data_IF_009760432252
#
_entry.id   IF_009760432252
#
_cell.length_a   1.000
_cell.length_b   1.000
_cell.length_c   1.000
_cell.angle_alpha   90.00
_cell.angle_beta   90.00
_cell.angle_gamma   90.00
#
_symmetry.space_group_name_H-M   'P 1'
#
loop_
_entity.id
_entity.type
_entity.pdbx_description
1 polymer ?
#
# COMPACT_ATOMS: atom_id res chain seq x y z
N UNK A 1 -20.20 1.45 -10.79
CA UNK A 1 -19.12 0.65 -11.20
C UNK A 1 -18.72 -0.60 -10.83
N UNK A 2 -19.24 -1.76 -12.06
CA UNK A 2 -18.69 -3.46 -11.21
C UNK A 2 -17.42 -3.56 -10.23
N UNK A 3 -17.53 -3.46 -9.16
CA UNK A 3 -16.30 -3.42 -7.93
C UNK A 3 -15.36 -4.97 -8.18
N UNK A 4 -16.20 -5.94 -8.75
CA UNK A 4 -14.87 -6.82 -9.33
C UNK A 4 -14.19 -6.37 -10.50
N UNK A 5 -14.60 -5.48 -11.66
CA UNK A 5 -13.87 -4.90 -12.68
C UNK A 5 -12.71 -3.76 -11.89
N UNK A 6 -13.15 -3.62 -10.72
CA UNK A 6 -11.99 -2.73 -10.50
C UNK A 6 -11.14 -2.96 -9.22
N UNK A 7 -11.44 -4.39 -8.60
CA UNK A 7 -10.69 -5.06 -8.31
C UNK A 7 -9.29 -5.84 -9.28
N UNK A 8 -10.07 -6.34 -10.52
CA UNK A 8 -9.30 -6.94 -11.39
C UNK A 8 -8.38 -5.60 -12.37
N UNK A 9 -8.75 -4.20 -12.39
CA UNK A 9 -8.19 -2.96 -13.31
C UNK A 9 -6.86 -2.82 -11.89
N UNK A 10 -7.04 -3.23 -10.38
CA UNK A 10 -6.17 -3.02 -9.57
C UNK A 10 -5.07 -4.32 -9.87
N UNK A 11 -5.67 -5.53 -9.85
CA UNK A 11 -4.74 -6.52 -10.47
C UNK A 11 -3.50 -6.04 -11.14
N UNK A 12 -4.27 -5.93 -12.30
CA UNK A 12 -3.89 -5.93 -13.83
C UNK A 12 -2.84 -4.79 -13.62
N UNK A 13 -2.89 -3.62 -12.94
CA UNK A 13 -2.24 -2.28 -13.29
C UNK A 13 -1.30 -2.37 -12.27
N UNK A 14 -0.99 -2.90 -10.12
CA UNK A 14 -0.39 -2.34 -9.70
C UNK A 14 1.11 -3.20 -9.88
N UNK A 15 1.28 -3.95 -10.69
CA UNK A 15 2.10 -4.76 -10.91
C UNK A 15 3.55 -3.96 -12.11
N UNK A 16 2.89 -3.28 -13.20
CA UNK A 16 3.16 -2.70 -14.12
C UNK A 16 4.10 -1.15 -13.62
N UNK A 17 2.80 -0.49 -12.71
CA UNK A 17 2.78 0.71 -11.98
C UNK A 17 3.93 0.72 -11.25
N UNK A 18 4.33 -0.45 -10.04
CA UNK A 18 5.09 -0.28 -9.40
C UNK A 18 6.58 -0.62 -9.71
N UNK A 19 6.77 -1.24 -10.99
CA UNK A 19 7.91 -1.86 -11.75
C UNK A 19 8.37 -0.31 -12.74
N UNK A 20 7.44 0.10 -12.80
CA UNK A 20 7.86 1.41 -13.40
C UNK A 20 8.17 2.60 -12.58
N UNK A 21 7.48 2.99 -11.73
CA UNK A 21 7.83 3.75 -10.04
C UNK A 21 9.21 3.54 -10.14
N UNK A 22 9.28 2.48 -9.37
CA UNK A 22 10.55 1.99 -8.84
C UNK A 22 11.67 2.00 -9.90
N UNK A 23 11.52 1.83 -11.36
CA UNK A 23 12.30 2.40 -12.47
C UNK A 23 12.64 3.83 -12.86
N UNK A 24 11.48 4.42 -12.75
CA UNK A 24 11.72 5.95 -12.62
C UNK A 24 12.46 6.65 -11.70
N UNK A 25 12.31 6.10 -10.46
CA UNK A 25 13.40 6.60 -9.04
C UNK A 25 14.96 6.08 -9.08
N UNK A 26 15.26 4.77 -10.20
CA UNK A 26 16.49 4.70 -10.53
C UNK A 26 16.75 3.36 -9.35
N UNK A 27 15.42 2.63 -8.62
CA UNK A 27 16.01 1.67 -7.82
C UNK A 27 16.71 0.66 -8.31
N UNK A 28 17.63 0.25 -7.56
CA UNK A 28 18.29 -1.19 -7.99
C UNK A 28 17.05 -2.69 -8.12
N UNK A 29 17.33 -2.85 -9.40
CA UNK A 29 16.13 -4.44 -9.51
C UNK A 29 14.80 -3.59 -9.09
N UNK A 30 14.14 -2.51 -9.75
CA UNK A 30 12.76 -2.50 -10.09
C UNK A 30 11.86 -3.38 -9.22
N UNK A 31 11.72 -4.75 -10.58
CA UNK A 31 10.60 -5.34 -10.47
C UNK A 31 10.92 -6.47 -9.19
N UNK A 32 12.03 -6.78 -8.50
CA UNK A 32 11.78 -7.63 -7.11
C UNK A 32 10.92 -6.76 -6.01
N UNK A 33 10.46 -5.77 -6.31
CA UNK A 33 9.76 -5.52 -5.20
C UNK A 33 7.97 -5.85 -5.64
N UNK A 34 7.66 -6.44 -6.66
CA UNK A 34 6.61 -7.30 -7.14
C UNK A 34 7.01 -8.68 -6.33
N UNK A 35 8.08 -9.39 -5.69
CA UNK A 35 8.36 -9.97 -4.71
C UNK A 35 9.25 -10.24 -3.45
N UNK A 36 9.74 -8.98 -3.07
CA UNK A 36 9.99 -8.35 -1.95
C UNK A 36 10.43 -7.36 -2.03
N UNK A 37 8.63 -6.57 -1.59
CA UNK A 37 8.53 -5.07 -1.11
C UNK A 37 8.85 -4.44 -0.36
N UNK A 38 9.52 -5.34 1.39
CA UNK A 38 9.53 -4.79 2.47
C UNK A 38 11.14 -4.51 2.09
N UNK A 39 12.31 -5.29 1.38
CA UNK A 39 13.44 -4.37 0.92
C UNK A 39 12.92 -3.07 0.44
N UNK A 40 12.25 -2.99 -0.19
CA UNK A 40 12.36 -1.03 -0.55
C UNK A 40 11.42 0.13 0.04
N UNK A 41 11.50 -0.42 1.39
CA UNK A 41 10.77 0.78 2.50
C UNK A 41 11.39 1.55 2.43
N UNK A 42 13.15 0.72 2.95
CA UNK A 42 14.02 2.04 3.23
C UNK A 42 14.39 3.14 1.69
N UNK A 43 14.45 2.11 0.93
CA UNK A 43 14.98 3.46 -0.34
C UNK A 43 12.98 4.43 -0.59
N UNK A 44 12.00 3.80 -0.46
CA UNK A 44 11.20 4.76 -0.95
C UNK A 44 10.75 5.47 0.76
N UNK A 45 10.97 5.23 1.60
CA UNK A 45 11.41 6.20 2.88
C UNK A 45 11.86 7.35 2.95
N UNK A 46 13.52 7.34 2.23
CA UNK A 46 14.66 8.00 2.22
C UNK A 46 14.07 8.76 1.16
N UNK A 47 13.70 8.30 0.27
CA UNK A 47 12.81 9.40 -1.04
C UNK A 47 12.08 10.24 -0.78
N UNK A 48 10.89 10.16 0.04
CA UNK A 48 9.69 10.25 0.21
C UNK A 48 10.18 11.76 1.78
N UNK A 49 10.90 10.85 2.50
CA UNK A 49 11.39 11.73 3.99
C UNK A 49 10.93 12.98 4.24
N UNK A 50 11.28 13.86 2.76
CA UNK A 50 11.68 15.56 2.52
C UNK A 50 10.88 15.76 1.20
N UNK A 51 9.89 15.33 1.09
CA UNK A 51 9.53 15.74 -0.35
C UNK A 51 7.86 16.16 -0.29
N UNK A 52 7.77 17.52 -0.09
CA UNK A 52 6.80 18.02 -0.80
C UNK A 52 5.97 17.93 -2.20
N UNK A 53 4.72 17.15 -1.70
CA UNK A 53 4.52 17.03 -3.21
C UNK A 53 3.04 17.75 -3.27
N UNK A 54 3.22 18.16 -4.80
CA UNK A 54 2.55 19.21 -5.19
C UNK A 54 1.14 18.55 -5.36
N UNK A 55 -0.20 19.50 -5.40
CA UNK A 55 -1.53 19.19 -5.15
C UNK A 55 -1.63 18.42 -6.43
N UNK A 56 -1.20 19.20 -8.20
CA UNK A 56 -1.21 18.37 -9.16
C UNK A 56 -0.48 17.04 -9.51
N UNK A 57 0.37 16.50 -8.61
CA UNK A 57 1.08 14.93 -8.41
C UNK A 57 0.29 14.27 -7.23
N UNK A 58 -0.86 14.56 -6.55
CA UNK A 58 -0.80 14.23 -5.47
C UNK A 58 -1.60 12.68 -5.67
N UNK A 59 -2.50 12.83 -6.64
CA UNK A 59 -3.01 11.62 -6.84
C UNK A 59 -2.15 10.51 -7.56
N UNK A 60 -0.88 10.97 -8.24
CA UNK A 60 -0.02 10.17 -9.11
C UNK A 60 0.46 9.68 -7.96
N UNK A 61 1.09 10.22 -6.93
CA UNK A 61 2.30 9.13 -5.69
C UNK A 61 1.09 8.93 -4.93
N UNK A 62 -0.21 9.37 -4.25
CA UNK A 62 -1.01 8.57 -3.54
C UNK A 62 -1.46 7.38 -4.23
N UNK A 63 -1.55 6.91 -5.50
CA UNK A 63 -1.71 5.54 -6.13
C UNK A 63 -0.59 4.67 -6.31
N UNK A 64 0.99 5.05 -6.55
CA UNK A 64 1.36 4.23 -5.95
C UNK A 64 1.99 3.99 -4.90
N UNK A 65 2.29 4.70 -4.28
CA UNK A 65 2.50 4.45 -2.27
C UNK A 65 1.27 3.73 -2.03
N UNK A 66 0.18 3.77 -2.65
CA UNK A 66 -1.25 2.71 -2.05
C UNK A 66 -0.69 1.30 -2.71
N UNK A 67 -0.68 1.08 -3.95
CA UNK A 67 0.13 -0.32 -4.47
C UNK A 67 1.05 -1.00 -3.87
N UNK A 68 2.27 0.16 -3.53
CA UNK A 68 3.64 -0.56 -2.82
C UNK A 68 3.30 -0.45 -1.37
N UNK A 69 2.08 0.08 -0.18
CA UNK A 69 1.75 -0.77 0.85
C UNK A 69 0.91 -2.18 0.85
N UNK A 70 -0.04 -1.61 -0.65
CA UNK A 70 -0.95 -3.04 -0.33
C UNK A 70 0.05 -4.38 -0.73
N UNK A 71 0.92 -4.33 -1.27
CA UNK A 71 1.85 -5.15 -2.04
C UNK A 71 2.44 -5.48 -0.64
N UNK A 72 3.45 -4.77 -0.13
CA UNK A 72 3.85 -4.62 1.02
C UNK A 72 3.09 -5.52 2.67
N UNK A 73 1.83 -5.65 2.27
CA UNK A 73 1.03 -6.18 3.24
C UNK A 73 0.57 -7.31 3.29
N UNK A 74 0.13 -7.63 1.59
CA UNK A 74 0.14 -8.99 1.25
C UNK A 74 1.24 -9.89 0.52
N UNK A 75 2.47 -9.29 0.62
CA UNK A 75 3.57 -9.98 1.23
C UNK A 75 4.04 -10.19 2.44
N UNK A 76 3.79 -9.44 3.21
CA UNK A 76 4.62 -9.30 4.58
C UNK A 76 3.75 -10.49 5.23
N UNK A 77 2.17 -10.47 5.47
CA UNK A 77 1.24 -11.34 5.89
C UNK A 77 0.41 -12.24 5.25
N UNK A 78 0.86 -12.39 4.02
CA UNK A 78 0.61 -13.83 3.48
C UNK A 78 -1.67 -13.43 2.79
N UNK A 79 -1.41 -11.87 3.01
CA UNK A 79 -3.20 -11.83 2.40
C UNK A 79 -3.53 -11.86 1.07
N UNK A 80 -4.22 -11.15 0.46
CA UNK A 80 -4.79 -10.57 -0.60
C UNK A 80 -5.34 -9.35 -0.96
N UNK A 81 -5.47 -8.93 -2.11
CA UNK A 81 -6.84 -7.61 -2.25
C UNK A 81 -7.95 -7.93 -2.52
N UNK A 82 -8.78 -7.59 -2.07
CA UNK A 82 -10.08 -8.49 -2.29
C UNK A 82 -10.86 -6.87 -2.12
N UNK A 83 -12.24 -6.76 -2.10
CA UNK A 83 -13.76 -6.23 -2.23
C UNK A 83 -14.10 -6.56 -0.54
N UNK A 84 -13.92 -5.09 0.19
CA UNK A 84 -14.46 -5.69 1.75
C UNK A 84 -16.08 -5.44 1.34
N UNK A 85 -16.99 -6.80 1.38
CA UNK A 85 -18.64 -6.86 1.58
C UNK A 85 -19.11 -6.97 2.71
N UNK A 86 -18.47 -6.38 3.74
CA UNK A 86 -18.49 -6.89 5.62
C UNK A 86 -19.89 -5.53 5.78
N UNK A 87 -20.79 -5.29 5.89
CA UNK A 87 -21.86 -4.09 6.33
C UNK A 87 -21.17 -3.98 7.65
N UNK A 88 -21.08 -2.47 7.41
CA UNK A 88 -21.08 -1.84 8.80
C UNK A 88 -19.86 -1.59 9.12
N UNK A 89 -18.67 -1.91 8.34
CA UNK A 89 -17.35 -2.03 8.49
C UNK A 89 -16.72 -0.29 7.93
N UNK A 90 -16.37 0.15 8.23
CA UNK A 90 -15.45 1.72 7.69
C UNK A 90 -14.92 1.67 6.38
N UNK A 91 -14.45 0.38 5.76
CA UNK A 91 -14.31 0.48 4.37
C UNK A 91 -15.09 -0.65 3.74
N UNK A 92 -16.09 -0.63 4.08
CA UNK A 92 -17.49 -1.19 3.11
C UNK A 92 -17.78 -0.58 1.83
N UNK A 93 -17.50 -1.53 1.36
CA UNK A 93 -17.65 -1.02 -0.74
C UNK A 93 -16.20 -0.89 -1.20
N UNK A 94 -14.96 -1.10 -0.07
CA UNK A 94 -13.98 -1.02 -0.71
C UNK A 94 -12.77 -2.19 -1.16
N UNK A 95 -11.66 -1.42 -2.10
CA UNK A 95 -10.96 -2.58 -2.39
C UNK A 95 -9.77 -2.34 -1.11
N UNK A 96 -9.42 -3.64 -0.43
CA UNK A 96 -8.64 -3.54 0.63
C UNK A 96 -7.72 -4.53 0.34
N UNK A 97 -6.72 -4.58 0.95
CA UNK A 97 -6.09 -6.02 1.51
C UNK A 97 -6.45 -6.37 3.11
N UNK A 98 -6.21 -7.59 3.06
CA UNK A 98 -7.09 -8.85 3.82
C UNK A 98 -6.69 -10.17 3.92
N UNK A 99 -7.47 -11.31 4.18
CA UNK A 99 -7.68 -13.04 4.52
C UNK A 99 -5.63 -12.93 4.98
N UNK A 100 -5.66 -12.19 5.78
CA UNK A 100 -3.82 -12.30 6.45
C UNK A 100 -3.81 -13.49 7.40
N UNK A 101 -2.78 -14.96 6.55
CA UNK A 101 -3.06 -16.42 7.00
C UNK A 101 -2.18 -16.11 8.27
N UNK A 102 -1.03 -14.79 7.92
CA UNK A 102 0.18 -15.04 9.32
C UNK A 102 -0.17 -13.52 10.40
N UNK A 103 -1.30 -13.53 11.05
CA UNK A 103 -2.33 -12.77 11.73
C UNK A 103 -3.23 -13.23 12.56
N UNK A 104 -2.99 -13.08 13.84
CA UNK A 104 -4.56 -14.02 14.48
C UNK A 104 -5.64 -13.18 14.10
N UNK A 105 -5.84 -11.84 13.79
CA UNK A 105 -7.23 -11.39 13.53
C UNK A 105 -6.89 -11.85 12.33
N UNK A 106 -8.34 -12.68 11.91
CA UNK A 106 -8.45 -12.74 10.20
C UNK A 106 -9.47 -12.43 9.66
N UNK A 107 -10.20 -11.01 10.52
CA UNK A 107 -11.20 -10.06 9.71
C UNK A 107 -10.27 -8.93 9.66
N UNK A 108 -8.92 -8.82 10.08
CA UNK A 108 -7.93 -7.42 9.65
C UNK A 108 -8.38 -7.13 7.99
N UNK A 109 -8.84 -5.69 7.92
CA UNK A 109 -8.42 -5.46 6.57
C UNK A 109 -7.49 -4.44 6.67
N UNK A 110 -7.13 -3.56 5.25
CA UNK A 110 -6.49 -2.12 5.42
C UNK A 110 -6.97 -1.60 4.09
N UNK A 111 -7.58 -0.69 4.11
CA UNK A 111 -6.94 -0.20 2.30
C UNK A 111 -6.10 0.86 2.34
N UNK A 112 -5.11 0.42 1.19
CA UNK A 112 -4.12 0.76 1.22
C UNK A 112 -3.62 2.20 0.57
N UNK A 113 -4.56 2.70 0.23
CA UNK A 113 -5.14 4.01 -0.67
C UNK A 113 -5.62 5.03 0.52
N UNK A 114 -6.09 4.53 1.55
CA UNK A 114 -6.08 5.34 2.99
C UNK A 114 -5.06 5.41 3.67
N UNK A 115 -4.32 4.66 3.67
CA UNK A 115 -2.81 4.52 4.51
C UNK A 115 -1.77 5.45 3.90
N UNK A 116 -1.53 5.35 2.28
CA UNK A 116 -1.07 6.33 1.44
C UNK A 116 -1.43 7.59 1.51
N UNK A 117 -2.78 7.92 1.40
CA UNK A 117 -2.85 9.25 1.53
C UNK A 117 -2.53 9.90 3.10
N UNK A 118 -3.26 9.24 4.01
CA UNK A 118 -2.87 9.35 5.50
C UNK A 118 -1.20 9.89 5.48
N UNK A 119 -0.25 8.76 4.62
CA UNK A 119 1.13 9.19 5.07
C UNK A 119 1.39 10.57 3.75
N UNK A 120 1.61 10.61 2.37
CA UNK A 120 1.61 11.74 2.02
C UNK A 120 1.22 13.11 2.48
N UNK A 121 0.10 13.21 3.32
CA UNK A 121 -0.97 14.46 3.81
C UNK A 121 0.30 14.21 5.23
N UNK A 122 1.40 13.38 5.84
CA UNK A 122 1.76 14.09 6.95
C UNK A 122 2.73 15.08 7.14
N UNK A 123 3.17 15.57 8.17
CA UNK A 123 4.16 16.62 8.31
C UNK A 123 5.73 16.11 7.26
N UNK A 124 6.14 16.70 7.28
CA UNK A 124 7.69 16.73 7.17
C UNK A 124 8.32 16.93 8.12
N UNK A 125 9.44 16.18 8.21
CA UNK A 125 9.86 14.72 7.45
C UNK A 125 9.11 14.02 7.75
N UNK A 126 8.60 12.83 6.71
CA UNK A 126 7.73 12.03 7.16
C UNK A 126 8.38 10.95 7.03
N UNK A 127 8.08 9.38 7.55
CA UNK A 127 8.41 8.23 7.78
C UNK A 127 7.46 7.12 7.09
N UNK A 128 7.83 6.45 6.24
CA UNK A 128 6.84 5.11 6.00
C UNK A 128 7.56 4.43 6.65
N UNK A 129 8.92 4.43 6.96
CA UNK A 129 9.16 3.01 7.88
C UNK A 129 7.98 2.92 9.23
N UNK A 130 8.27 4.04 9.66
CA UNK A 130 7.23 4.28 11.39
C UNK A 130 6.06 4.37 10.69
N UNK A 131 5.39 4.66 9.92
CA UNK A 131 3.65 4.23 9.62
C UNK A 131 3.19 2.80 9.12
N UNK A 132 4.70 2.18 8.84
CA UNK A 132 4.43 0.68 8.43
C UNK A 132 4.95 0.09 9.89
N UNK A 133 5.74 0.20 10.53
CA UNK A 133 5.67 -0.09 11.85
C UNK A 133 4.17 -0.32 12.68
N UNK A 134 4.17 0.78 12.51
CA UNK A 134 2.88 1.52 13.92
C UNK A 134 1.43 0.60 13.13
N UNK A 135 1.88 0.36 11.87
CA UNK A 135 0.30 -0.22 11.21
C UNK A 135 0.98 -2.07 11.47
N UNK A 136 2.18 -2.51 11.33
CA UNK A 136 1.90 -3.82 11.79
C UNK A 136 2.09 -4.16 13.16
N UNK A 137 2.35 -3.20 14.20
CA UNK A 137 1.85 -3.69 15.46
C UNK A 137 0.79 -3.46 15.73
N UNK A 138 -0.02 -2.58 15.15
CA UNK A 138 -2.13 -2.59 15.07
C UNK A 138 -2.25 -3.88 14.36
N UNK A 139 -2.35 -4.10 13.49
CA UNK A 139 -2.41 -5.84 12.52
C UNK A 139 -2.39 -6.53 13.68
N UNK A 140 -1.11 -6.39 14.19
CA UNK A 140 -0.85 -8.25 15.00
C UNK A 140 -1.16 -7.95 16.85
N UNK A 141 -1.64 -6.52 17.14
CA UNK A 141 -2.15 -6.85 18.04
C UNK A 141 -3.68 -6.57 18.18
N UNK A 142 -4.01 -6.60 16.90
CA UNK A 142 -5.85 -6.71 16.62
C UNK A 142 -6.16 -8.39 16.99
#
# INVERSE_FOLDING_TARGET
>A
MDKKKELDTILNERMPVLVEFFTDLEAPQAYAVLTDAEKYVGFLDDFMKNQEVAEEDFQWIVTRIGYFIGEYLVQKFQGCWMENETPGSRTFDRIVTGRFSRLSNQSAMVDPFEVAVAFVHSSIPCSLNQLLQELNEELAGA
#
